data_IF_561895812152
#
_entry.id   IF_561895812152
#
_cell.length_a   1.000
_cell.length_b   1.000
_cell.length_c   1.000
_cell.angle_alpha   90.00
_cell.angle_beta   90.00
_cell.angle_gamma   90.00
#
_symmetry.space_group_name_H-M   'P 1'
#
loop_
_entity.id
_entity.type
_entity.pdbx_description
1 polymer ?
#
# COMPACT_ATOMS: atom_id res chain seq x y z
N UNK A 1 -23.09 -0.01 -29.50
CA UNK A 1 -23.63 -1.39 -28.55
C UNK A 1 -23.13 -1.66 -27.50
N UNK A 2 -21.97 -1.47 -27.50
CA UNK A 2 -20.89 -1.85 -26.47
C UNK A 2 -20.75 -0.70 -24.80
N UNK A 3 -21.26 0.20 -24.79
CA UNK A 3 -21.74 0.89 -23.78
C UNK A 3 -22.69 0.33 -22.70
N UNK A 4 -23.72 -0.14 -23.59
CA UNK A 4 -24.89 -0.60 -22.18
C UNK A 4 -24.56 -1.41 -21.14
N UNK A 5 -23.57 -2.47 -21.13
CA UNK A 5 -23.55 -3.25 -19.25
C UNK A 5 -21.68 -3.49 -19.43
N UNK A 6 -21.47 -2.54 -18.92
CA UNK A 6 -19.86 -2.07 -18.56
C UNK A 6 -20.58 -2.51 -16.53
N UNK A 7 -19.70 -3.03 -15.75
CA UNK A 7 -19.27 -3.39 -14.78
C UNK A 7 -19.50 -2.20 -14.23
N UNK A 8 -20.67 -1.92 -12.99
CA UNK A 8 -20.35 -1.22 -11.71
C UNK A 8 -19.42 -0.87 -10.94
N UNK A 9 -18.71 -0.18 -10.98
CA UNK A 9 -17.21 0.52 -10.28
C UNK A 9 -17.60 1.18 -8.86
N UNK A 10 -17.24 0.68 -7.75
CA UNK A 10 -16.94 2.09 -6.81
C UNK A 10 -15.46 2.04 -6.20
N UNK A 11 -15.41 3.56 -6.64
CA UNK A 11 -13.94 3.88 -5.80
C UNK A 11 -13.91 4.31 -4.27
N UNK A 12 -13.21 3.99 -4.13
CA UNK A 12 -13.46 3.47 -2.53
C UNK A 12 -12.09 4.35 -1.69
N UNK A 13 -12.36 5.31 -1.37
CA UNK A 13 -11.37 6.80 -0.90
C UNK A 13 -11.54 7.12 0.44
N UNK A 14 -10.88 6.27 1.44
CA UNK A 14 -10.45 6.51 2.78
C UNK A 14 -9.72 7.65 2.94
N UNK A 15 -10.21 9.16 3.82
CA UNK A 15 -9.15 10.37 3.70
C UNK A 15 -9.54 10.59 5.54
N UNK A 16 -8.41 11.58 5.97
CA UNK A 16 -8.18 11.87 7.05
C UNK A 16 -6.83 12.77 6.66
N UNK A 17 -7.02 14.13 6.93
CA UNK A 17 -6.10 15.27 6.92
C UNK A 17 -5.19 15.14 5.28
N UNK A 18 -5.97 15.30 4.03
CA UNK A 18 -5.59 15.32 2.87
C UNK A 18 -5.88 16.53 2.00
N UNK A 19 -5.80 17.47 2.82
CA UNK A 19 -6.13 19.44 2.41
C UNK A 19 -5.00 19.06 0.79
N UNK A 20 -3.63 18.87 0.91
CA UNK A 20 -2.51 19.19 -0.11
C UNK A 20 -2.84 18.11 -1.06
N UNK A 21 -3.23 16.80 -1.09
CA UNK A 21 -3.63 16.27 -2.23
C UNK A 21 -5.20 15.82 -2.69
N UNK A 22 -6.10 16.02 -1.62
CA UNK A 22 -7.14 15.50 -2.07
C UNK A 22 -7.83 15.75 -3.42
N UNK A 23 -7.85 17.07 -4.06
CA UNK A 23 -8.33 17.71 -5.07
C UNK A 23 -7.73 16.66 -6.42
N UNK A 24 -6.16 16.96 -6.01
CA UNK A 24 -5.67 16.27 -7.40
C UNK A 24 -6.01 14.26 -7.78
N UNK A 25 -6.57 14.11 -6.36
CA UNK A 25 -7.10 12.25 -6.18
C UNK A 25 -8.06 12.43 -7.24
N UNK A 26 -8.98 13.37 -6.77
CA UNK A 26 -10.78 13.61 -7.39
C UNK A 26 -10.72 13.70 -8.61
N UNK A 27 -9.60 14.91 -9.16
CA UNK A 27 -9.48 15.28 -10.14
C UNK A 27 -9.08 13.92 -11.47
N UNK A 28 -8.08 13.35 -10.79
CA UNK A 28 -7.85 11.99 -11.27
C UNK A 28 -8.92 10.96 -11.42
N UNK A 29 -10.07 10.77 -10.71
CA UNK A 29 -11.27 9.80 -10.68
C UNK A 29 -11.95 10.00 -11.64
N UNK A 30 -12.43 11.70 -11.40
CA UNK A 30 -13.06 12.22 -12.44
C UNK A 30 -13.00 12.22 -14.06
N UNK A 31 -11.60 12.12 -14.16
CA UNK A 31 -11.29 12.38 -15.89
C UNK A 31 -11.00 10.81 -16.33
N UNK A 32 -11.50 9.71 -15.73
CA UNK A 32 -11.63 8.86 -16.24
C UNK A 32 -12.09 8.42 -18.18
N UNK A 33 -11.62 7.36 -18.81
CA UNK A 33 -12.40 6.77 -19.44
C UNK A 33 -13.43 6.26 -19.76
N UNK A 34 -13.37 5.58 -18.04
CA UNK A 34 -14.96 4.80 -18.05
C UNK A 34 -16.18 5.24 -17.77
N UNK A 35 -17.20 5.15 -18.29
CA UNK A 35 -18.48 5.96 -18.52
C UNK A 35 -18.94 6.30 -16.74
N UNK A 36 -19.35 7.55 -16.44
CA UNK A 36 -19.63 8.17 -15.30
C UNK A 36 -20.65 6.92 -14.89
N UNK A 37 -21.72 7.00 -15.87
CA UNK A 37 -22.66 6.32 -15.37
C UNK A 37 -22.37 5.11 -14.74
N UNK A 38 -21.51 4.32 -14.62
CA UNK A 38 -20.72 3.25 -14.19
C UNK A 38 -19.54 3.25 -12.96
N UNK A 39 -19.56 4.71 -12.77
CA UNK A 39 -18.27 4.60 -11.56
C UNK A 39 -19.18 5.93 -10.64
N UNK A 40 -18.43 5.44 -9.42
CA UNK A 40 -19.18 6.08 -8.08
C UNK A 40 -17.74 6.36 -7.25
N UNK A 41 -17.69 7.11 -6.81
CA UNK A 41 -16.72 7.98 -5.92
C UNK A 41 -17.15 7.78 -4.32
N UNK A 42 -16.61 7.14 -3.40
CA UNK A 42 -17.13 7.27 -2.12
C UNK A 42 -15.79 7.79 -1.17
N UNK A 43 -16.05 8.54 -0.52
CA UNK A 43 -15.08 9.90 0.03
C UNK A 43 -15.62 9.30 1.30
N UNK A 44 -14.60 8.72 1.89
CA UNK A 44 -14.82 8.05 3.84
C UNK A 44 -13.89 9.22 4.49
N UNK A 45 -14.50 10.10 4.89
CA UNK A 45 -13.95 10.72 5.89
C UNK A 45 -13.67 10.64 7.64
N UNK A 46 -12.62 9.91 7.89
CA UNK A 46 -12.29 9.62 9.23
C UNK A 46 -12.26 10.94 10.07
N UNK A 47 -13.16 11.76 10.02
CA UNK A 47 -13.22 13.30 11.27
C UNK A 47 -11.77 14.46 10.73
N UNK A 48 -11.42 14.40 9.42
CA UNK A 48 -10.62 15.62 9.00
C UNK A 48 -10.93 16.99 9.73
N UNK A 49 -9.60 17.37 10.04
CA UNK A 49 -10.10 18.31 11.15
C UNK A 49 -9.27 19.74 10.19
N UNK A 50 -8.77 19.39 8.98
CA UNK A 50 -8.31 20.55 8.29
C UNK A 50 -8.98 20.62 7.25
N UNK A 51 -8.43 21.02 6.11
CA UNK A 51 -9.53 21.24 5.09
C UNK A 51 -9.81 20.47 4.49
N UNK A 52 -9.79 19.32 4.45
CA UNK A 52 -10.08 18.10 3.41
C UNK A 52 -11.71 18.43 3.20
N UNK A 53 -12.22 17.90 4.18
CA UNK A 53 -13.72 18.31 3.93
C UNK A 53 -14.57 18.91 2.71
N UNK A 54 -14.11 20.51 3.25
CA UNK A 54 -14.32 21.37 2.90
C UNK A 54 -14.06 22.01 1.26
N UNK A 55 -12.95 21.01 0.81
CA UNK A 55 -12.26 21.40 -0.15
C UNK A 55 -13.31 20.39 -1.24
N UNK A 56 -13.51 18.95 -0.80
CA UNK A 56 -14.68 17.98 -1.50
C UNK A 56 -15.77 18.10 -1.45
N UNK A 57 -16.66 19.27 -0.29
CA UNK A 57 -17.51 20.08 -0.84
C UNK A 57 -17.58 20.56 -2.29
N UNK A 58 -16.29 21.50 -2.31
CA UNK A 58 -16.15 22.50 -3.05
C UNK A 58 -16.28 22.09 -4.56
N UNK A 59 -15.18 21.03 -4.20
CA UNK A 59 -15.19 19.88 -5.76
C UNK A 59 -16.78 19.33 -6.21
N UNK A 60 -17.19 19.18 -5.42
CA UNK A 60 -18.85 18.29 -5.91
C UNK A 60 -19.90 19.37 -6.38
N UNK A 61 -19.62 20.36 -5.81
CA UNK A 61 -20.36 21.49 -5.99
C UNK A 61 -19.99 22.19 -7.53
N UNK A 62 -18.57 22.67 -7.61
CA UNK A 62 -18.34 22.92 -8.84
C UNK A 62 -18.14 21.65 -9.96
N UNK A 63 -18.73 20.73 -9.51
CA UNK A 63 -17.99 19.58 -10.51
C UNK A 63 -19.05 19.38 -11.81
N UNK A 64 -18.79 18.94 -13.14
CA UNK A 64 -19.37 19.00 -14.30
C UNK A 64 -20.81 18.28 -14.64
N UNK A 65 -21.33 18.76 -15.12
CA UNK A 65 -22.93 17.43 -15.05
C UNK A 65 -22.79 16.02 -15.64
N UNK A 66 -22.05 16.11 -16.01
CA UNK A 66 -21.27 14.53 -17.17
C UNK A 66 -19.61 14.15 -15.99
N UNK A 67 -19.50 14.21 -14.81
CA UNK A 67 -18.51 13.21 -14.11
C UNK A 67 -19.49 12.45 -13.17
N UNK A 68 -18.39 11.54 -12.71
CA UNK A 68 -19.33 10.41 -11.89
C UNK A 68 -19.89 10.78 -10.81
N UNK A 69 -20.85 10.44 -9.69
CA UNK A 69 -21.41 10.50 -8.69
C UNK A 69 -20.60 10.34 -7.41
N UNK A 70 -19.74 11.64 -6.90
CA UNK A 70 -19.24 11.54 -5.34
C UNK A 70 -20.32 11.61 -4.58
N UNK A 71 -19.93 11.08 -3.74
CA UNK A 71 -20.58 11.26 -1.92
C UNK A 71 -19.32 10.96 -0.87
N UNK A 72 -19.70 11.90 0.38
CA UNK A 72 -19.08 11.60 1.12
C UNK A 72 -19.77 11.11 2.66
N UNK A 73 -19.13 10.45 2.54
CA UNK A 73 -19.40 9.71 4.19
C UNK A 73 -18.87 9.49 4.93
N UNK A 74 -19.23 9.91 6.64
CA UNK A 74 -18.69 9.84 7.65
C UNK A 74 -18.04 8.44 8.05
N UNK A 75 -16.82 8.14 8.51
CA UNK A 75 -16.45 7.18 9.12
C UNK A 75 -15.62 7.42 10.26
N UNK A 76 -16.85 7.12 11.26
CA UNK A 76 -16.98 7.24 12.76
C UNK A 76 -15.67 6.67 13.27
N UNK A 77 -15.06 5.46 12.81
CA UNK A 77 -13.90 4.46 13.25
C UNK A 77 -12.76 5.14 12.79
N UNK A 78 -12.61 5.91 12.22
CA UNK A 78 -11.46 6.60 11.77
C UNK A 78 -9.93 5.95 10.91
N UNK A 79 -10.43 4.49 10.78
CA UNK A 79 -9.21 3.42 10.30
C UNK A 79 -9.79 3.26 8.77
N UNK A 80 -8.82 2.80 7.57
CA UNK A 80 -9.08 2.40 6.67
C UNK A 80 -9.83 0.84 6.37
N UNK A 81 -9.32 0.75 6.91
CA UNK A 81 -10.51 -1.28 7.25
C UNK A 81 -11.73 -0.63 7.51
N UNK A 82 -12.19 -0.01 8.66
CA UNK A 82 -13.60 0.30 8.68
C UNK A 82 -14.35 1.54 7.52
N UNK A 83 -13.53 2.17 7.25
CA UNK A 83 -14.08 2.87 5.64
C UNK A 83 -14.28 2.14 4.97
N UNK A 84 -13.37 1.34 4.34
CA UNK A 84 -13.26 0.42 3.02
C UNK A 84 -14.96 -0.82 3.59
N UNK A 85 -15.04 -1.18 4.45
CA UNK A 85 -16.49 -2.02 4.82
C UNK A 85 -17.57 -1.05 4.67
N UNK A 86 -17.60 -0.07 5.30
CA UNK A 86 -18.84 0.99 4.93
C UNK A 86 -19.08 1.01 3.63
N UNK A 87 -17.52 1.61 2.55
CA UNK A 87 -18.01 1.49 1.52
C UNK A 87 -18.87 -0.14 0.76
N UNK A 88 -18.08 -1.21 0.92
CA UNK A 88 -18.59 -2.14 0.81
C UNK A 88 -20.26 -2.29 1.46
N UNK A 89 -20.56 -2.06 2.46
CA UNK A 89 -21.71 -2.06 2.68
C UNK A 89 -23.03 -0.92 1.99
N UNK A 90 -22.52 0.34 1.92
CA UNK A 90 -23.17 0.82 0.91
C UNK A 90 -23.27 0.77 -0.66
N UNK A 91 -22.15 0.24 -1.06
CA UNK A 91 -22.38 -0.20 -2.36
C UNK A 91 -23.56 -0.51 -3.19
N UNK A 92 -23.63 -0.28 -4.29
CA UNK A 92 -25.31 -0.64 -4.86
C UNK A 92 -25.25 -2.30 -4.85
N UNK A 93 -26.51 -2.84 -4.79
CA UNK A 93 -26.21 -4.24 -5.34
C UNK A 93 -25.96 -4.96 -6.58
N UNK A 94 -26.34 -3.89 -7.66
CA UNK A 94 -25.41 -3.69 -8.97
C UNK A 94 -23.92 -3.45 -8.94
N UNK A 95 -23.34 -3.31 -8.35
CA UNK A 95 -21.61 -3.12 -7.83
C UNK A 95 -21.16 -4.51 -8.11
N UNK A 96 -20.09 -4.51 -9.16
CA UNK A 96 -19.19 -5.80 -9.43
C UNK A 96 -17.91 -5.65 -8.91
N UNK A 97 -17.29 -4.41 -8.96
CA UNK A 97 -16.05 -3.94 -8.31
C UNK A 97 -16.08 -2.91 -7.64
N UNK A 98 -14.87 -2.67 -6.21
CA UNK A 98 -14.47 -2.15 -5.67
C UNK A 98 -13.25 -1.44 -5.88
N UNK A 99 -13.06 -0.34 -6.10
CA UNK A 99 -11.24 0.46 -6.65
C UNK A 99 -11.03 0.79 -5.25
N UNK A 100 -10.07 0.36 -4.97
CA UNK A 100 -8.86 1.11 -3.68
C UNK A 100 -7.78 2.04 -3.81
N UNK A 101 -8.68 3.53 -3.48
CA UNK A 101 -7.88 4.22 -3.50
C UNK A 101 -7.42 4.97 -2.36
N UNK A 102 -6.46 5.92 -2.17
CA UNK A 102 -5.99 6.75 -1.13
C UNK A 102 -5.86 8.22 -1.68
N UNK A 103 -6.28 9.34 -0.63
CA UNK A 103 -6.65 10.64 -0.36
C UNK A 103 -5.32 11.29 -1.12
N UNK A 104 -3.75 10.79 -1.48
CA UNK A 104 -2.52 11.11 -1.45
C UNK A 104 -1.70 10.60 -2.98
N UNK A 105 -3.02 9.90 -3.72
CA UNK A 105 -2.83 9.65 -5.24
C UNK A 105 -3.06 9.92 -6.09
N UNK A 106 -2.30 9.60 -7.24
CA UNK A 106 -3.38 10.27 -8.82
C UNK A 106 -3.08 8.81 -9.49
N UNK A 107 -4.35 8.75 -10.47
CA UNK A 107 -4.42 7.56 -11.46
C UNK A 107 -4.38 7.97 -12.68
N UNK A 108 -4.09 7.10 -13.91
CA UNK A 108 -4.53 8.08 -15.33
C UNK A 108 -5.63 7.78 -15.88
N UNK A 109 -6.37 8.09 -16.85
CA UNK A 109 -7.21 9.12 -17.09
C UNK A 109 -8.16 7.16 -17.91
N UNK A 110 -7.41 6.60 -17.87
CA UNK A 110 -7.93 4.65 -18.52
C UNK A 110 -7.50 3.97 -17.35
N UNK A 111 -7.19 4.39 -16.44
CA UNK A 111 -7.15 3.29 -15.27
C UNK A 111 -8.20 2.12 -14.97
N UNK A 112 -9.45 3.14 -14.43
CA UNK A 112 -10.55 2.02 -14.29
C UNK A 112 -10.92 0.86 -15.86
N UNK A 113 -11.03 1.34 -16.61
CA UNK A 113 -11.15 0.92 -17.98
C UNK A 113 -10.13 0.02 -18.37
N UNK A 114 -8.99 0.06 -18.13
CA UNK A 114 -8.11 -1.29 -18.13
C UNK A 114 -8.29 -2.27 -17.30
N UNK A 115 -8.17 -1.59 -16.01
CA UNK A 115 -8.35 -2.83 -14.80
C UNK A 115 -9.84 -3.64 -15.18
N UNK A 116 -10.73 -3.20 -15.10
CA UNK A 116 -12.33 -3.65 -15.78
C UNK A 116 -11.60 -5.06 -16.67
N UNK A 117 -11.13 -4.59 -17.45
CA UNK A 117 -10.69 -5.54 -19.63
C UNK A 117 -9.94 -6.38 -18.48
N UNK A 118 -9.15 -6.39 -17.80
CA UNK A 118 -7.60 -6.94 -17.73
C UNK A 118 -8.81 -8.16 -16.84
N UNK A 119 -9.26 -7.89 -15.63
CA UNK A 119 -10.00 -8.89 -14.56
C UNK A 119 -10.72 -9.45 -15.55
N UNK A 120 -11.49 -8.70 -16.29
CA UNK A 120 -12.42 -9.70 -17.39
C UNK A 120 -11.79 -10.95 -18.01
N UNK A 121 -10.15 -10.27 -19.10
CA UNK A 121 -9.96 -11.56 -19.31
C UNK A 121 -8.81 -12.59 -18.65
N UNK A 122 -8.88 -11.77 -17.71
CA UNK A 122 -7.97 -12.89 -15.98
C UNK A 122 -9.05 -14.00 -16.28
N UNK A 123 -10.13 -13.39 -16.05
CA UNK A 123 -12.07 -14.80 -15.66
C UNK A 123 -11.48 -15.27 -16.44
N UNK A 124 -11.90 -15.39 -17.91
CA UNK A 124 -12.09 -15.66 -18.43
C UNK A 124 -11.18 -17.18 -19.12
N UNK A 125 -9.56 -16.80 -18.80
CA UNK A 125 -8.49 -17.29 -18.90
C UNK A 125 -8.05 -18.27 -17.82
N UNK A 126 -8.79 -18.27 -16.40
CA UNK A 126 -8.67 -19.13 -15.51
C UNK A 126 -9.71 -19.56 -14.71
N UNK A 127 -9.62 -21.29 -14.15
CA UNK A 127 -10.87 -21.49 -13.86
C UNK A 127 -11.24 -21.20 -12.76
N UNK A 128 -10.32 -20.47 -11.72
CA UNK A 128 -10.53 -20.55 -10.47
C UNK A 128 -10.90 -18.82 -10.70
N UNK A 129 -11.99 -18.49 -9.67
CA UNK A 129 -12.27 -17.01 -9.72
C UNK A 129 -11.35 -16.27 -9.20
N UNK A 130 -10.93 -15.01 -10.09
CA UNK A 130 -10.25 -13.64 -9.40
C UNK A 130 -11.09 -12.49 -8.50
N UNK A 131 -9.96 -13.23 -7.13
CA UNK A 131 -10.77 -11.96 -5.99
C UNK A 131 -9.91 -10.77 -6.61
N UNK A 132 -8.67 -10.02 -6.19
CA UNK A 132 -8.19 -8.99 -7.24
C UNK A 132 -6.85 -8.91 -7.98
N UNK A 133 -7.10 -7.38 -8.68
CA UNK A 133 -6.05 -7.04 -9.68
C UNK A 133 -5.55 -5.81 -9.33
N UNK A 134 -4.30 -5.67 -9.04
CA UNK A 134 -3.53 -4.64 -8.39
C UNK A 134 -2.72 -4.00 -9.25
N UNK A 135 -2.65 -2.65 -9.04
CA UNK A 135 -1.86 -1.70 -9.77
C UNK A 135 -0.34 -1.31 -9.55
N UNK A 136 0.50 -1.10 -10.39
CA UNK A 136 1.68 -0.63 -10.17
C UNK A 136 2.42 0.33 -9.30
N UNK A 137 2.62 0.67 -8.27
CA UNK A 137 2.99 2.05 -7.82
C UNK A 137 4.30 2.41 -7.86
N UNK A 138 3.99 3.54 -8.30
CA UNK A 138 5.12 4.56 -8.37
C UNK A 138 5.29 5.62 -8.08
N UNK A 139 6.69 6.38 -7.85
CA UNK A 139 6.21 7.98 -7.53
C UNK A 139 5.73 8.98 -8.11
N UNK A 140 4.76 9.98 -6.93
CA UNK A 140 3.95 11.21 -7.20
C UNK A 140 4.78 11.81 -8.65
N UNK A 141 5.88 12.17 -8.87
CA UNK A 141 6.55 12.22 -9.56
C UNK A 141 7.13 13.89 -9.02
N UNK A 142 7.74 14.59 -10.07
CA UNK A 142 8.24 16.08 -9.13
C UNK A 142 9.46 16.30 -8.48
N UNK A 143 10.35 17.48 -8.39
CA UNK A 143 11.32 17.16 -7.16
C UNK A 143 11.50 16.67 -5.92
N UNK A 144 11.68 15.65 -6.07
CA UNK A 144 11.81 14.47 -4.96
C UNK A 144 12.64 15.52 -3.80
N UNK A 145 12.72 15.64 -2.18
CA UNK A 145 13.86 16.16 -1.85
C UNK A 145 14.75 15.03 -1.25
N UNK A 146 16.19 14.95 -0.69
CA UNK A 146 17.19 14.38 -0.21
C UNK A 146 16.69 13.19 0.08
N UNK A 147 15.78 12.90 1.34
CA UNK A 147 15.77 12.24 1.92
C UNK A 147 14.55 11.11 1.45
N UNK A 148 13.62 11.83 0.70
CA UNK A 148 12.66 11.21 -0.37
C UNK A 148 13.34 10.45 -1.36
N UNK A 149 13.72 10.81 -2.08
CA UNK A 149 14.54 10.35 -3.17
C UNK A 149 14.98 8.84 -2.45
N UNK A 150 15.87 9.13 -1.29
CA UNK A 150 16.69 7.28 -0.81
C UNK A 150 15.54 6.89 -0.15
N UNK A 151 14.56 6.88 0.14
CA UNK A 151 13.07 6.60 1.08
C UNK A 151 12.16 5.44 -0.53
N UNK A 152 12.46 6.46 -1.27
CA UNK A 152 11.79 6.18 -2.89
C UNK A 152 12.78 4.86 -3.35
N UNK A 153 14.16 5.12 -3.59
CA UNK A 153 15.09 4.03 -4.14
C UNK A 153 15.12 3.16 -3.04
N UNK A 154 15.01 3.11 -1.93
CA UNK A 154 15.34 2.16 -0.95
C UNK A 154 13.93 0.94 -1.18
N UNK A 155 12.39 2.01 -1.15
CA UNK A 155 11.32 1.43 -1.42
C UNK A 155 10.85 -0.13 -2.30
N UNK A 156 12.10 0.46 -3.99
CA UNK A 156 12.19 -0.35 -5.00
C UNK A 156 12.72 -1.45 -4.77
N UNK A 157 13.68 -1.33 -3.79
CA UNK A 157 14.90 -2.28 -3.45
C UNK A 157 14.07 -3.38 -3.01
N UNK A 158 14.79 -5.09 -3.36
CA UNK A 158 14.11 -6.08 -3.00
C UNK A 158 14.31 -6.19 -1.60
N UNK A 159 15.83 -5.51 -0.82
CA UNK A 159 15.98 -6.05 0.29
C UNK A 159 15.34 -5.18 1.56
N UNK A 160 14.56 -3.82 1.01
CA UNK A 160 13.45 -2.99 1.66
C UNK A 160 12.08 -3.89 1.63
N UNK A 161 11.74 -3.95 0.67
CA UNK A 161 10.03 -3.79 0.30
C UNK A 161 10.19 -5.70 0.11
N UNK A 162 10.82 -6.50 -0.37
CA UNK A 162 10.92 -7.80 -0.46
C UNK A 162 9.94 -7.96 -1.44
N UNK A 163 9.44 -8.89 -1.54
CA UNK A 163 8.52 -9.20 -3.09
C UNK A 163 7.20 -8.62 -3.24
N UNK A 164 7.34 -7.53 -1.85
CA UNK A 164 5.71 -6.95 -1.63
C UNK A 164 5.69 -5.34 -2.95
N UNK A 165 4.81 -4.67 -3.05
CA UNK A 165 3.85 -3.75 -3.33
C UNK A 165 4.63 -3.54 -4.38
N UNK A 166 5.62 -2.64 -4.10
CA UNK A 166 6.52 -1.50 -4.30
C UNK A 166 7.98 -2.07 -5.32
N UNK A 167 7.69 -3.48 -5.40
CA UNK A 167 9.17 -4.37 -5.80
C UNK A 167 9.30 -3.72 -7.61
N UNK A 168 9.72 -3.88 -8.14
CA UNK A 168 9.94 -3.26 -10.10
C UNK A 168 9.66 -4.76 -10.11
N UNK A 169 8.32 -5.00 -10.94
CA UNK A 169 8.19 -6.24 -12.30
C UNK A 169 7.26 -5.46 -13.31
N UNK A 170 7.49 -6.62 -14.00
CA UNK A 170 6.42 -6.15 -15.14
C UNK A 170 5.73 -7.04 -15.83
N UNK A 171 4.79 -6.84 -16.20
CA UNK A 171 3.40 -7.72 -17.33
C UNK A 171 2.54 -7.69 -15.73
N UNK A 172 1.70 -8.94 -15.91
CA UNK A 172 0.60 -9.10 -15.15
C UNK A 172 1.03 -10.57 -14.88
N UNK A 173 0.99 -10.62 -13.23
CA UNK A 173 1.69 -12.10 -12.78
C UNK A 173 0.77 -12.15 -11.36
N UNK A 174 0.49 -13.14 -10.79
CA UNK A 174 -0.17 -14.06 -9.37
C UNK A 174 1.33 -13.56 -8.57
N UNK A 175 0.02 -12.46 -7.35
CA UNK A 175 0.58 -12.35 -6.45
C UNK A 175 0.21 -12.66 -5.11
N UNK A 176 0.40 -13.07 -4.42
CA UNK A 176 0.21 -12.65 -2.93
C UNK A 176 -0.79 -11.90 -2.22
N UNK A 177 0.29 -10.31 -2.35
CA UNK A 177 -0.43 -9.08 -1.86
C UNK A 177 -0.49 -7.58 -2.66
N UNK A 178 -1.40 -7.53 -3.77
CA UNK A 178 -1.57 -7.02 -4.80
C UNK A 178 -1.67 -5.11 -3.70
N UNK A 179 -1.61 -4.27 -4.59
CA UNK A 179 -1.32 -2.97 -3.75
C UNK A 179 -2.75 -2.05 -5.43
N UNK A 180 -3.22 -1.50 -4.70
CA UNK A 180 -4.19 -0.28 -5.05
C UNK A 180 -5.64 -0.64 -6.23
N UNK A 181 -5.84 -1.94 -5.37
CA UNK A 181 -6.66 -3.35 -6.00
C UNK A 181 -7.86 -2.72 -6.78
N UNK A 182 -8.30 -3.31 -7.82
CA UNK A 182 -9.75 -3.39 -8.34
C UNK A 182 -10.43 -5.12 -7.44
N UNK A 183 -10.91 -4.89 -6.41
CA UNK A 183 -10.99 -6.43 -6.05
C UNK A 183 -12.56 -7.06 -6.83
N UNK A 184 -12.74 -7.97 -6.80
CA UNK A 184 -14.69 -8.35 -6.93
C UNK A 184 -15.45 -8.23 -5.76
N UNK A 185 -16.22 -7.81 -5.69
CA UNK A 185 -17.37 -7.19 -4.80
C UNK A 185 -17.85 -8.82 -4.00
N UNK A 186 -18.41 -9.44 -5.10
CA UNK A 186 -18.31 -11.16 -4.57
C UNK A 186 -17.29 -11.54 -3.99
N UNK A 187 -16.26 -11.72 -4.20
CA UNK A 187 -14.48 -11.73 -3.20
C UNK A 187 -14.47 -11.17 -2.17
N UNK A 188 -14.70 -10.25 -1.93
CA UNK A 188 -15.29 -9.28 -0.80
C UNK A 188 -16.42 -9.89 0.21
N UNK A 189 -17.22 -9.79 -0.49
CA UNK A 189 -18.60 -10.49 0.43
C UNK A 189 -18.24 -11.80 0.74
N UNK A 190 -17.73 -12.79 0.11
CA UNK A 190 -17.33 -14.39 0.42
C UNK A 190 -16.45 -14.46 1.93
N UNK A 191 -15.77 -13.20 1.79
CA UNK A 191 -14.46 -13.27 3.02
C UNK A 191 -14.49 -11.96 4.14
N UNK A 192 -16.11 -11.34 3.97
CA UNK A 192 -16.57 -10.66 5.18
C UNK A 192 -15.75 -9.44 5.23
N UNK A 193 -15.40 -8.60 4.13
CA UNK A 193 -14.30 -7.49 4.04
C UNK A 193 -13.45 -7.87 4.71
N UNK A 194 -12.67 -6.59 4.93
CA UNK A 194 -11.27 -6.36 5.87
C UNK A 194 -11.64 -6.54 7.52
N UNK A 195 -10.60 -7.20 7.92
CA UNK A 195 -10.51 -7.51 9.32
C UNK A 195 -10.22 -6.24 10.17
N UNK A 196 -10.94 -5.49 10.53
CA UNK A 196 -10.70 -4.44 11.56
C UNK A 196 -10.07 -4.17 12.51
N UNK A 197 -9.11 -5.33 13.43
CA UNK A 197 -8.48 -5.73 14.23
C UNK A 197 -7.24 -5.08 13.03
N UNK A 198 -6.50 -4.96 12.70
CA UNK A 198 -5.49 -4.65 11.63
C UNK A 198 -5.64 -2.78 11.35
N UNK A 199 -4.98 -2.03 11.92
CA UNK A 199 -4.26 -0.83 11.55
C UNK A 199 -4.06 -0.70 10.71
N UNK A 200 -2.94 -1.41 10.43
CA UNK A 200 -1.84 -1.71 9.33
C UNK A 200 -1.71 -3.14 8.58
N UNK A 201 -1.52 -3.93 7.84
CA UNK A 201 -1.88 -5.15 7.14
C UNK A 201 -2.88 -5.86 6.68
N UNK A 202 -3.73 -4.70 7.15
CA UNK A 202 -5.08 -5.19 6.71
C UNK A 202 -5.45 -5.59 4.85
N UNK A 203 -4.35 -4.80 3.71
CA UNK A 203 -4.57 -5.88 2.68
C UNK A 203 -3.84 -7.21 3.11
N UNK A 204 -2.92 -7.67 3.70
CA UNK A 204 -2.08 -8.82 3.80
C UNK A 204 -3.43 -9.72 4.22
N UNK A 205 -3.61 -9.34 5.52
CA UNK A 205 -4.59 -9.93 6.35
C UNK A 205 -6.28 -10.50 4.80
N UNK A 206 -6.96 -9.45 4.23
CA UNK A 206 -7.59 -9.94 3.01
C UNK A 206 -7.26 -10.68 1.91
N UNK A 207 -6.19 -10.11 1.35
CA UNK A 207 -5.23 -11.27 0.88
C UNK A 207 -5.00 -12.40 0.92
N UNK A 208 -4.54 -12.74 2.60
CA UNK A 208 -4.74 -14.29 2.82
C UNK A 208 -5.83 -14.72 2.76
N UNK A 209 -7.14 -14.14 3.32
CA UNK A 209 -8.39 -14.99 3.22
C UNK A 209 -8.76 -15.17 2.05
N UNK A 210 -8.82 -14.69 1.09
CA UNK A 210 -9.16 -14.55 -0.43
C UNK A 210 -8.43 -15.65 -0.97
N UNK A 211 -7.42 -15.89 -1.34
CA UNK A 211 -6.50 -17.30 -1.10
C UNK A 211 -6.63 -18.06 -0.56
N UNK A 212 -7.29 -18.14 0.55
CA UNK A 212 -7.40 -19.53 1.92
C UNK A 212 -9.25 -19.83 1.18
N UNK A 213 -9.33 -18.86 0.39
CA UNK A 213 -11.48 -19.14 0.36
C UNK A 213 -11.06 -19.16 -1.31
N UNK A 214 -9.90 -19.76 -1.85
CA UNK A 214 -9.49 -20.60 -3.25
C UNK A 214 -9.89 -19.35 -4.85
N UNK A 215 -9.69 -18.00 -4.18
CA UNK A 215 -9.20 -16.68 -5.56
C UNK A 215 -7.71 -17.15 -5.71
N UNK A 216 -7.56 -16.43 -7.21
CA UNK A 216 -6.34 -15.79 -7.42
C UNK A 216 -6.42 -14.61 -7.28
N UNK A 217 -5.25 -13.50 -7.25
CA UNK A 217 -5.06 -12.40 -6.88
C UNK A 217 -3.41 -12.39 -7.69
N UNK A 218 -3.54 -11.00 -8.59
CA UNK A 218 -3.29 -10.79 -9.76
C UNK A 218 -2.77 -9.24 -9.34
N UNK A 219 -1.41 -8.89 -9.88
CA UNK A 219 -0.72 -7.75 -10.17
C UNK A 219 -0.54 -7.25 -11.47
N UNK A 220 -0.43 -5.75 -12.10
CA UNK A 220 -0.11 -5.48 -13.23
C UNK A 220 0.51 -4.36 -13.60
N UNK A 221 1.52 -4.09 -14.52
CA UNK A 221 2.26 -2.93 -14.48
C UNK A 221 1.47 -2.18 -15.72
N UNK A 222 0.42 -2.48 -16.58
CA UNK A 222 -0.26 -1.75 -17.72
C UNK A 222 -0.95 -1.31 -17.09
N UNK A 223 -1.32 -0.93 -15.84
CA UNK A 223 -1.39 0.67 -15.03
C UNK A 223 -0.60 0.99 -14.25
N UNK A 224 -0.65 2.41 -13.61
CA UNK A 224 0.10 2.45 -12.65
C UNK A 224 -1.01 3.89 -11.95
N UNK A 225 -0.29 3.56 -9.98
CA UNK A 225 -0.99 4.42 -9.41
C UNK A 225 0.31 5.25 -8.93
N UNK A 226 0.39 6.92 -9.25
CA UNK A 226 1.39 7.32 -8.48
C UNK A 226 0.90 8.16 -6.92
N UNK A 227 1.89 7.82 -6.50
CA UNK A 227 1.77 8.09 -4.87
C UNK A 227 2.69 8.63 -4.02
N UNK A 228 2.63 9.80 -3.51
CA UNK A 228 3.15 10.68 -2.29
C UNK A 228 3.73 9.52 -1.70
N UNK A 229 4.83 9.35 -1.42
CA UNK A 229 5.38 8.64 0.16
C UNK A 229 6.43 9.37 1.22
N UNK A 230 6.83 9.06 2.00
CA UNK A 230 7.38 9.47 3.41
C UNK A 230 8.91 10.36 2.49
N UNK A 231 8.62 11.65 3.59
CA UNK A 231 9.50 12.79 2.98
C UNK A 231 10.64 12.54 4.09
N UNK A 232 10.80 12.28 5.22
CA UNK A 232 11.63 12.37 6.27
C UNK A 232 11.90 11.08 6.48
N UNK A 233 13.16 10.88 7.48
CA UNK A 233 13.65 9.64 7.77
C UNK A 233 12.73 9.22 9.32
N UNK A 234 12.80 10.26 10.01
CA UNK A 234 11.39 10.06 11.43
C UNK A 234 9.95 9.15 10.74
N UNK A 235 9.58 9.57 9.87
CA UNK A 235 8.20 9.14 9.29
C UNK A 235 8.49 7.82 8.82
N UNK A 236 9.50 7.61 8.26
CA UNK A 236 9.94 6.55 7.34
C UNK A 236 10.32 5.18 9.14
N UNK A 237 11.32 5.52 9.79
CA UNK A 237 11.41 5.11 10.79
C UNK A 237 10.22 4.42 11.64
N UNK A 238 9.51 5.68 11.55
CA UNK A 238 8.36 5.40 12.35
C UNK A 238 7.63 4.10 11.59
N UNK A 239 7.42 4.20 10.32
CA UNK A 239 6.42 3.77 9.38
C UNK A 239 7.04 1.82 9.46
N UNK A 240 8.34 2.26 9.49
CA UNK A 240 9.48 0.94 9.71
C UNK A 240 8.81 0.08 11.46
N UNK A 241 8.60 0.39 12.07
CA UNK A 241 8.59 -0.23 13.43
C UNK A 241 6.69 -0.63 13.63
N UNK A 242 5.85 0.64 12.92
CA UNK A 242 4.59 -0.08 12.78
C UNK A 242 4.14 -0.96 11.62
N UNK A 243 5.07 -1.19 10.71
CA UNK A 243 5.16 -2.17 9.83
C UNK A 243 5.50 -3.33 10.50
N UNK A 244 6.29 -4.11 11.26
CA UNK A 244 7.12 -4.59 12.04
C UNK A 244 6.18 -5.15 13.19
N UNK A 245 5.51 -4.18 13.54
CA UNK A 245 4.46 -4.39 15.04
C UNK A 245 3.28 -5.28 14.42
N UNK A 246 2.74 -4.64 13.48
CA UNK A 246 1.52 -5.28 12.44
C UNK A 246 1.81 -6.40 11.96
N UNK A 247 3.09 -6.62 11.53
CA UNK A 247 3.62 -7.83 10.83
C UNK A 247 3.68 -9.21 11.38
N UNK A 248 4.05 -8.95 13.11
CA UNK A 248 3.97 -10.21 14.25
C UNK A 248 2.79 -10.79 14.39
N UNK A 249 1.66 -9.93 14.40
CA UNK A 249 0.02 -9.43 14.50
C UNK A 249 -0.56 -10.71 13.70
N UNK A 250 0.03 -10.14 12.48
CA UNK A 250 -0.26 -10.92 10.93
C UNK A 250 0.25 -12.27 10.83
N UNK A 251 1.48 -12.52 11.43
CA UNK A 251 2.15 -14.14 11.63
C UNK A 251 1.56 -14.85 12.40
N UNK A 252 1.14 -14.41 13.37
CA UNK A 252 0.35 -14.92 14.65
C UNK A 252 -0.94 -15.38 13.63
N UNK A 253 -1.87 -14.84 12.91
CA UNK A 253 -3.06 -15.23 12.68
C UNK A 253 -2.69 -16.01 10.91
N UNK A 254 -1.82 -15.71 10.52
CA UNK A 254 -1.37 -16.39 9.02
C UNK A 254 0.22 -16.81 9.08
N UNK A 255 0.52 -18.49 9.53
CA UNK A 255 1.49 -18.47 9.77
C UNK A 255 2.38 -18.68 8.56
N UNK A 256 1.65 -18.89 7.50
CA UNK A 256 2.23 -19.67 6.23
C UNK A 256 2.80 -18.56 5.44
N UNK A 257 2.53 -17.25 6.29
CA UNK A 257 2.89 -15.60 5.51
C UNK A 257 4.25 -15.54 6.32
N UNK A 258 5.05 -16.27 6.76
CA UNK A 258 6.70 -16.00 7.10
C UNK A 258 7.05 -16.10 5.77
N UNK A 259 7.85 -15.22 5.97
CA UNK A 259 8.94 -15.37 5.40
C UNK A 259 10.49 -15.17 6.22
N UNK A 260 11.57 -15.66 5.44
CA UNK A 260 12.62 -15.75 6.26
C UNK A 260 13.69 -14.52 6.40
N UNK A 261 13.14 -13.57 4.76
CA UNK A 261 13.87 -12.55 4.49
C UNK A 261 13.38 -11.50 5.93
N UNK A 262 12.51 -11.79 6.28
CA UNK A 262 12.24 -10.62 7.20
C UNK A 262 13.43 -10.84 8.89
N UNK A 263 13.95 -11.99 8.97
CA UNK A 263 14.47 -12.16 9.83
C UNK A 263 16.11 -12.57 9.75
N UNK A 264 16.39 -12.02 8.63
CA UNK A 264 17.71 -12.60 8.23
C UNK A 264 18.58 -10.71 8.93
N UNK A 265 17.94 -9.92 9.27
CA UNK A 265 18.75 -8.61 10.21
C UNK A 265 19.20 -9.05 11.41
N UNK A 266 18.41 -9.72 11.81
CA UNK A 266 17.86 -10.51 13.19
C UNK A 266 19.12 -11.62 13.20
N UNK A 267 19.16 -12.57 12.52
CA UNK A 267 20.15 -13.55 12.82
C UNK A 267 21.68 -13.10 12.02
N UNK A 268 21.86 -12.16 11.29
CA UNK A 268 23.18 -11.63 11.13
C UNK A 268 23.62 -11.08 12.39
N UNK A 269 22.84 -10.45 13.21
CA UNK A 269 23.21 -9.41 14.49
C UNK A 269 23.33 -10.40 15.31
N UNK A 270 22.69 -11.67 15.03
CA UNK A 270 22.72 -12.64 16.94
C UNK A 270 23.82 -13.38 16.41
N UNK A 271 24.13 -14.20 15.19
CA UNK A 271 25.33 -14.63 14.74
C UNK A 271 26.68 -13.55 14.90
N UNK A 272 26.54 -12.41 14.79
CA UNK A 272 27.76 -11.49 14.54
C UNK A 272 27.98 -11.79 16.74
N UNK A 273 27.19 -11.65 17.48
CA UNK A 273 27.08 -11.47 18.63
C UNK A 273 27.80 -13.02 19.25
N UNK A 274 27.01 -13.68 18.67
CA UNK A 274 27.24 -15.07 19.12
C UNK A 274 29.07 -15.59 19.04
N UNK A 275 29.86 -15.43 17.87
CA UNK A 275 30.57 -15.22 17.42
C UNK A 275 31.76 -14.51 17.99
N UNK A 276 31.26 -13.56 18.34
CA UNK A 276 31.98 -12.65 19.55
C UNK A 276 32.37 -13.18 20.67
N UNK A 277 31.27 -13.25 21.36
CA UNK A 277 31.36 -14.03 22.60
C UNK A 277 32.10 -15.27 22.74
N UNK A 278 32.20 -16.36 21.43
CA UNK A 278 32.59 -17.57 21.61
C UNK A 278 34.44 -17.54 21.27
N UNK A 279 34.65 -16.05 21.34
CA UNK A 279 36.23 -15.87 20.52
C UNK A 279 36.60 -16.66 19.68
N UNK A 280 35.52 -16.44 18.30
CA UNK A 280 36.17 -16.21 17.17
C UNK A 280 36.47 -15.91 16.32
N UNK A 281 37.29 -15.68 15.58
CA UNK A 281 38.20 -14.52 14.81
C UNK A 281 37.58 -13.94 13.73
N UNK A 282 36.38 -14.89 13.20
CA UNK A 282 35.83 -13.97 12.22
C UNK A 282 34.42 -13.77 12.68
N UNK A 283 34.39 -13.29 13.96
CA UNK A 283 33.02 -12.36 14.59
C UNK A 283 32.56 -10.88 13.34
N UNK A 284 33.36 -10.64 12.99
CA UNK A 284 32.32 -9.53 12.21
C UNK A 284 31.97 -9.99 10.62
N UNK A 285 32.63 -10.86 10.15
CA UNK A 285 32.03 -11.34 9.12
C UNK A 285 30.69 -10.95 8.36
N UNK A 286 29.71 -11.94 9.44
CA UNK A 286 28.15 -11.17 9.35
C UNK A 286 28.03 -10.15 8.67
N UNK A 287 28.65 -9.11 9.74
CA UNK A 287 28.22 -7.67 9.76
C UNK A 287 28.81 -6.86 8.11
N UNK A 288 30.00 -7.73 8.16
CA UNK A 288 30.89 -7.14 6.72
C UNK A 288 29.82 -7.35 5.35
N UNK A 289 29.62 -8.66 5.41
CA UNK A 289 28.74 -9.18 3.93
C UNK A 289 27.59 -8.41 3.99
N UNK A 290 26.68 -7.82 5.31
CA UNK A 290 25.99 -6.84 5.12
C UNK A 290 26.16 -5.65 4.98
N UNK A 291 27.56 -5.31 5.17
CA UNK A 291 27.34 -3.89 4.58
C UNK A 291 27.82 -3.72 3.05
N UNK A 292 28.77 -4.80 2.51
CA UNK A 292 28.98 -5.12 1.27
C UNK A 292 27.62 -4.92 0.77
N UNK A 293 26.65 -5.98 0.92
CA UNK A 293 25.51 -6.23 0.00
C UNK A 293 24.54 -4.72 -0.02
N UNK A 294 24.60 -4.33 1.35
CA UNK A 294 24.32 -3.06 1.11
C UNK A 294 24.96 -1.75 0.50
N UNK A 295 26.07 -1.93 -0.09
CA UNK A 295 27.13 -1.35 -0.60
C UNK A 295 26.81 -1.23 -2.38
N UNK A 296 26.94 -2.63 -2.59
CA UNK A 296 26.16 -3.10 -3.46
C UNK A 296 25.14 -2.22 -4.17
N UNK A 297 23.93 -2.50 -3.60
CA UNK A 297 22.34 -2.00 -3.55
C UNK A 297 22.46 -0.38 -3.83
N UNK A 298 23.39 0.09 -3.09
CA UNK A 298 23.69 1.98 -3.12
C UNK A 298 23.94 2.13 -4.34
N UNK A 299 25.51 1.18 -4.95
CA UNK A 299 25.85 1.35 -5.98
C UNK A 299 25.46 1.54 -7.31
N UNK A 300 24.38 0.27 -7.75
CA UNK A 300 23.28 0.20 -8.25
C UNK A 300 22.12 0.93 -8.58
N UNK A 301 21.93 1.57 -7.33
CA UNK A 301 21.24 2.89 -7.27
C UNK A 301 21.30 4.11 -7.80
N UNK A 302 23.03 4.12 -7.56
CA UNK A 302 23.68 5.35 -7.80
C UNK A 302 23.95 5.52 -9.06
N UNK A 303 24.09 4.46 -10.27
CA UNK A 303 24.14 4.23 -11.13
C UNK A 303 22.73 4.29 -12.73
N UNK A 304 22.04 3.79 -11.71
CA UNK A 304 20.63 3.95 -12.06
C UNK A 304 19.71 5.18 -12.75
N UNK A 305 19.87 5.81 -11.41
CA UNK A 305 19.69 7.28 -10.82
C UNK A 305 20.44 8.58 -11.50
N UNK A 306 21.73 8.15 -12.19
CA UNK A 306 22.90 9.14 -12.25
C UNK A 306 23.15 10.16 -10.76
N UNK A 307 23.51 9.37 -9.53
CA UNK A 307 23.54 10.24 -8.74
C UNK A 307 24.46 9.56 -7.31
N UNK A 308 25.60 10.01 -7.02
CA UNK A 308 26.51 9.62 -6.59
C UNK A 308 25.99 9.73 -5.16
N UNK A 309 24.78 10.30 -4.83
CA UNK A 309 24.83 10.68 -3.44
C UNK A 309 24.07 9.01 -2.99
N UNK A 310 23.36 8.14 -3.79
CA UNK A 310 22.65 6.79 -3.51
C UNK A 310 23.45 6.03 -3.21
N UNK A 311 24.77 5.86 -3.36
CA UNK A 311 25.66 5.57 -2.79
C UNK A 311 25.34 4.98 -1.02
N UNK A 312 25.53 5.93 -0.39
CA UNK A 312 25.31 6.15 0.57
C UNK A 312 23.84 6.20 0.97
N UNK A 313 22.86 6.98 0.52
CA UNK A 313 21.50 7.52 1.00
C UNK A 313 20.60 6.03 1.24
N UNK A 314 20.67 5.39 0.02
CA UNK A 314 20.17 4.18 -0.12
C UNK A 314 20.47 3.47 1.04
N UNK A 315 21.70 2.97 1.18
CA UNK A 315 22.12 2.14 2.85
C UNK A 315 21.60 2.44 3.60
N UNK A 316 21.71 4.06 3.56
CA UNK A 316 20.99 4.64 5.46
C UNK A 316 19.88 4.43 5.39
N UNK A 317 18.60 4.27 4.50
CA UNK A 317 17.48 4.50 4.55
C UNK A 317 17.06 3.12 4.45
N UNK A 318 17.73 1.94 4.09
CA UNK A 318 17.50 0.35 4.16
C UNK A 318 17.87 -0.07 6.07
N UNK A 319 19.00 0.45 6.16
CA UNK A 319 19.17 -0.07 7.66
C UNK A 319 18.12 0.61 8.70
N UNK A 320 17.68 1.69 8.26
CA UNK A 320 16.82 2.28 9.41
C UNK A 320 15.98 1.45 9.18
N UNK A 321 15.16 1.07 7.85
CA UNK A 321 13.79 -0.15 7.39
C UNK A 321 14.12 -1.08 8.78
N UNK A 322 15.39 -1.59 8.01
CA UNK A 322 15.26 -2.98 8.89
C UNK A 322 15.64 -3.19 10.41
N UNK A 323 16.28 -1.77 10.73
CA UNK A 323 16.23 -1.48 12.07
C UNK A 323 15.03 -1.56 12.91
N UNK A 324 14.52 -0.89 12.55
CA UNK A 324 12.73 -0.27 13.10
C UNK A 324 11.40 -1.08 12.96
N UNK A 325 12.16 -1.78 11.71
CA UNK A 325 11.17 -3.06 11.55
C UNK A 325 11.09 -4.43 12.45
N UNK A 326 12.77 -4.63 12.56
CA UNK A 326 12.57 -5.37 13.52
C UNK A 326 12.75 -4.84 14.76
N UNK A 327 12.71 -4.20 15.35
CA UNK A 327 12.51 -3.74 16.75
C UNK A 327 11.10 -4.00 16.89
N UNK A 328 9.92 -3.23 15.34
CA UNK A 328 8.78 -3.33 15.90
C UNK A 328 8.13 -4.74 15.58
N UNK A 329 8.93 -5.85 15.32
CA UNK A 329 8.58 -7.15 14.83
C UNK A 329 8.90 -7.93 16.94
N UNK A 330 10.13 -7.64 16.72
CA UNK A 330 10.13 -8.11 18.51
C UNK A 330 8.99 -7.39 19.65
N UNK A 331 8.72 -6.18 19.21
CA UNK A 331 7.84 -5.66 20.46
C UNK A 331 6.72 -6.15 20.06
N UNK A 332 6.04 -6.58 18.68
CA UNK A 332 4.45 -6.92 18.57
C UNK A 332 4.64 -8.76 19.55
N UNK A 333 5.57 -9.13 19.65
CA UNK A 333 5.24 -10.49 19.91
C UNK A 333 4.42 -10.11 21.72
N UNK A 334 4.53 -9.01 22.36
CA UNK A 334 4.52 -8.78 23.64
C UNK A 334 3.30 -7.80 23.53
N UNK A 335 3.48 -6.89 22.83
CA UNK A 335 2.73 -5.22 22.58
C UNK A 335 1.25 -5.53 22.37
N UNK A 336 0.66 -5.19 22.98
CA UNK A 336 -1.20 -4.99 23.18
C UNK A 336 -1.23 -4.15 21.78
N UNK A 337 -2.62 -4.52 21.10
CA UNK A 337 -3.03 -3.33 20.28
C UNK A 337 -3.21 -2.18 20.61
N UNK A 338 -2.41 -1.39 19.43
CA UNK A 338 -2.47 0.06 20.08
C UNK A 338 -4.08 0.56 20.02
N UNK A 339 -4.41 1.63 21.18
CA UNK A 339 -5.68 2.07 20.70
C UNK A 339 -5.72 3.37 19.28
N UNK A 340 -7.03 3.57 19.20
CA UNK A 340 -7.16 4.88 17.88
C UNK A 340 -6.38 5.78 18.36
N UNK A 341 -6.38 6.56 19.84
CA UNK A 341 -5.63 7.57 20.31
C UNK A 341 -4.23 7.62 20.46
N UNK A 342 -3.96 6.68 20.09
CA UNK A 342 -1.71 6.62 20.33
C UNK A 342 -1.97 7.17 18.30
N UNK A 343 -2.70 6.91 17.00
CA UNK A 343 -2.72 6.73 16.40
C UNK A 343 -2.75 8.68 15.78
N UNK A 344 -4.19 8.80 16.49
CA UNK A 344 -4.22 10.96 16.39
C UNK A 344 -2.94 11.10 16.94
N UNK A 345 -2.22 11.14 18.07
CA UNK A 345 -1.05 11.80 18.97
C UNK A 345 0.16 11.69 17.58
N UNK A 346 0.38 10.50 16.42
CA UNK A 346 1.22 10.24 16.08
C UNK A 346 1.31 11.01 14.20
N UNK A 347 -0.52 11.41 13.72
CA UNK A 347 -0.98 11.93 12.76
C UNK A 347 -0.69 13.29 13.04
N UNK A 348 -1.25 13.98 13.91
CA UNK A 348 -0.83 15.40 14.30
C UNK A 348 0.55 15.74 14.27
N UNK A 349 1.72 15.45 13.86
CA UNK A 349 3.21 15.53 14.11
C UNK A 349 3.61 15.07 12.52
N UNK A 350 2.89 15.36 11.61
CA UNK A 350 3.28 14.92 10.45
C UNK A 350 3.57 15.76 9.54
N UNK A 351 3.58 17.20 10.33
CA UNK A 351 3.81 18.54 9.32
C UNK A 351 5.67 18.94 9.49
#
# INVERSE_FOLDING_TARGET
MAEQNKPMVVSVLPVLNEEASIIECLSSLCQQTYPDAFHKIYVLDGGSTDSTRTLVEKFINNRASNSPLITIFDNPKKHVAEARNLALELAPESTEYLLEVIGHCTVNENHIEKMVEMITELQESHSQPIGALGAKVVAHGGNLGLAESWIESSLASPLASGSGQFQNFSGTEITNVPAFCLHSKKALDAVGGWDTYFITSQDSDLSMRLLNAGYLLFRTDAVTVKMAKRKSFRSWAKMGFRYGFWRTKLLKKHPSRVSLREFLPWFGLLLTIALYCANQGLWYVPSLLYLIVLGIEGARFSIQRRNLVMVIGVPIAIVLMHTFFSIGLAYGIFGRRRSFNDRQANIGNVN
#
